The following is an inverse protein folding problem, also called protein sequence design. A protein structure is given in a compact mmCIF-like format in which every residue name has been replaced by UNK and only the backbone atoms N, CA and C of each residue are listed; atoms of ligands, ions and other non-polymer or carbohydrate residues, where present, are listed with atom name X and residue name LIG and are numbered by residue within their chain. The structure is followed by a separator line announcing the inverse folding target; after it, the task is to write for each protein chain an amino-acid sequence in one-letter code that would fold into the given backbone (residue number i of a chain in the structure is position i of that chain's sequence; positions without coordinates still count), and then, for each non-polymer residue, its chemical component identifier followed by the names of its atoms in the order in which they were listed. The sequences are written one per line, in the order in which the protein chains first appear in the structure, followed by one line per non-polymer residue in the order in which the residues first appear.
data_IF_318063088786
#
_entry.id   IF_318063088786
#
_cell.length_a   1.000
_cell.length_b   1.000
_cell.length_c   1.000
_cell.angle_alpha   90.00
_cell.angle_beta   90.00
_cell.angle_gamma   90.00
#
_symmetry.space_group_name_H-M   'P 1'
#
loop_
_entity.id
_entity.type
_entity.pdbx_description
1 polymer ?
#
# COMPACT_ATOMS: atom_id res chain seq x y z
N UNK A 1 9.05 -48.26 1.02
CA UNK A 1 9.53 -46.57 1.76
C UNK A 1 9.45 -45.53 0.43
N UNK A 2 9.25 -46.32 -0.74
CA UNK A 2 9.36 -46.09 -1.86
C UNK A 2 7.98 -44.52 -2.14
N UNK A 3 6.49 -45.60 -1.88
CA UNK A 3 5.28 -44.94 -1.84
C UNK A 3 5.12 -43.94 -0.51
N UNK A 4 5.46 -44.05 0.68
CA UNK A 4 5.92 -42.45 1.14
C UNK A 4 6.51 -41.67 1.28
N UNK A 5 7.26 -41.97 0.39
CA UNK A 5 8.22 -39.99 -0.20
C UNK A 5 7.18 -39.74 -1.23
N UNK A 6 6.36 -40.50 -2.16
CA UNK A 6 5.97 -39.97 -3.65
C UNK A 6 4.59 -39.04 -2.37
N UNK A 7 4.15 -39.77 -1.89
CA UNK A 7 3.08 -38.66 -1.04
C UNK A 7 3.32 -37.64 -0.36
N UNK A 8 4.69 -37.67 -0.11
CA UNK A 8 5.21 -36.54 1.17
C UNK A 8 5.47 -35.58 -0.03
N UNK A 9 5.69 -35.79 -1.20
CA UNK A 9 6.23 -35.00 -2.11
C UNK A 9 4.99 -34.22 -2.87
N UNK A 10 4.14 -35.01 -2.67
CA UNK A 10 2.90 -34.41 -3.76
C UNK A 10 2.22 -33.37 -2.26
N UNK A 11 2.23 -34.02 -1.09
CA UNK A 11 1.84 -33.23 0.32
C UNK A 11 2.42 -32.35 0.01
N UNK A 12 3.73 -31.43 -0.11
CA UNK A 12 3.92 -30.25 -0.28
C UNK A 12 4.23 -29.49 -0.95
N UNK A 13 4.00 -30.30 -2.42
CA UNK A 13 4.16 -29.24 -3.88
C UNK A 13 2.36 -28.69 -4.05
N UNK A 14 1.49 -28.63 -3.11
CA UNK A 14 -0.22 -28.10 -3.17
C UNK A 14 0.25 -27.10 -2.20
N UNK A 15 0.92 -26.55 -1.14
CA UNK A 15 0.70 -25.31 -0.34
C UNK A 15 1.84 -24.71 -1.07
N UNK A 16 3.13 -25.10 -1.77
CA UNK A 16 3.65 -23.90 -2.76
C UNK A 16 3.27 -23.59 -3.39
N UNK A 17 2.49 -23.93 -4.26
CA UNK A 17 1.63 -23.67 -5.70
C UNK A 17 0.97 -22.81 -5.15
N UNK A 18 -0.09 -23.23 -4.20
CA UNK A 18 -1.26 -22.13 -3.36
C UNK A 18 -0.54 -20.75 -2.52
N UNK A 19 0.99 -20.64 -2.09
CA UNK A 19 1.92 -20.17 -1.70
C UNK A 19 1.97 -19.06 -2.95
N UNK A 20 2.81 -19.29 -4.03
CA UNK A 20 2.91 -18.62 -5.27
C UNK A 20 2.12 -18.21 -5.72
N UNK A 21 0.42 -18.34 -5.57
CA UNK A 21 -0.32 -17.62 -6.67
C UNK A 21 -0.79 -16.50 -5.32
N UNK A 22 -0.82 -16.81 -4.50
CA UNK A 22 -0.82 -15.35 -3.62
C UNK A 22 0.13 -13.93 -3.31
N UNK A 23 0.73 -14.08 -3.99
CA UNK A 23 2.16 -13.20 -3.50
C UNK A 23 1.70 -12.06 -5.20
N UNK A 24 1.08 -12.98 -6.32
CA UNK A 24 0.84 -11.96 -7.46
C UNK A 24 -0.69 -10.54 -7.74
N UNK A 25 -0.61 -10.83 -6.61
CA UNK A 25 -2.08 -9.97 -6.15
C UNK A 25 -2.20 -8.57 -5.50
N UNK A 26 -1.32 -8.37 -4.84
CA UNK A 26 -1.63 -6.90 -4.57
C UNK A 26 -0.58 -5.79 -5.44
N UNK A 27 -0.17 -5.90 -6.68
CA UNK A 27 -0.57 -4.90 -7.40
C UNK A 27 -0.51 -5.13 -8.67
N UNK A 28 -0.63 -6.63 -9.15
CA UNK A 28 -0.95 -6.79 -10.33
C UNK A 28 -2.02 -7.59 -10.84
N UNK A 29 -2.44 -6.93 -11.98
CA UNK A 29 -3.81 -7.49 -12.94
C UNK A 29 -3.73 -9.24 -13.27
N UNK A 30 -3.25 -10.13 -11.83
CA UNK A 30 -2.87 -11.85 -11.96
C UNK A 30 -4.50 -12.23 -12.13
N UNK A 31 -5.22 -11.96 -12.20
CA UNK A 31 -6.19 -12.92 -12.28
C UNK A 31 -6.57 -13.92 -12.96
N UNK A 32 -6.44 -15.06 -12.67
CA UNK A 32 -6.39 -16.24 -13.57
C UNK A 32 -7.88 -16.48 -14.58
N UNK A 33 -8.93 -16.30 -14.11
CA UNK A 33 -9.95 -15.95 -14.43
C UNK A 33 -10.57 -15.22 -15.52
N UNK A 34 -9.70 -14.15 -15.95
CA UNK A 34 -9.81 -13.29 -16.65
C UNK A 34 -8.58 -13.41 -18.01
N UNK A 35 -7.77 -14.09 -17.62
CA UNK A 35 -6.70 -14.66 -18.76
C UNK A 35 -7.59 -15.93 -19.01
N UNK A 36 -8.20 -16.81 -18.89
CA UNK A 36 -8.60 -18.18 -18.58
C UNK A 36 -10.25 -18.01 -19.61
N UNK A 37 -11.03 -16.49 -19.93
CA UNK A 37 -12.09 -15.77 -20.33
C UNK A 37 -11.47 -15.59 -22.12
N UNK A 38 -10.38 -14.20 -21.49
CA UNK A 38 -9.85 -13.96 -22.64
C UNK A 38 -8.72 -14.87 -23.80
N UNK A 39 -9.03 -15.82 -23.29
CA UNK A 39 -8.28 -17.05 -23.81
C UNK A 39 -9.56 -17.72 -24.70
N UNK A 40 -10.64 -17.87 -24.07
CA UNK A 40 -11.42 -18.69 -24.43
C UNK A 40 -12.62 -17.78 -24.90
N UNK A 41 -12.34 -16.42 -25.50
CA UNK A 41 -12.86 -15.63 -26.43
C UNK A 41 -14.10 -14.91 -26.09
N UNK A 42 -14.16 -15.15 -24.36
CA UNK A 42 -15.52 -14.44 -23.96
C UNK A 42 -15.31 -13.36 -23.04
N UNK A 43 -13.82 -13.27 -22.75
CA UNK A 43 -13.52 -11.68 -21.93
C UNK A 43 -13.21 -10.83 -22.87
N UNK A 44 -12.98 -9.37 -22.10
CA UNK A 44 -12.45 -8.18 -22.62
C UNK A 44 -11.31 -8.27 -23.23
N UNK A 45 -11.34 -8.29 -24.94
CA UNK A 45 -10.06 -8.14 -25.78
C UNK A 45 -9.46 -7.40 -25.09
N UNK A 46 -8.01 -7.29 -25.02
CA UNK A 46 -7.01 -6.88 -24.90
C UNK A 46 -7.04 -5.45 -26.26
N UNK A 47 -7.42 -4.45 -25.47
CA UNK A 47 -7.41 -3.12 -26.27
C UNK A 47 -5.88 -2.88 -26.69
N UNK A 48 -5.43 -3.10 -28.03
CA UNK A 48 -4.20 -2.88 -28.74
C UNK A 48 -3.80 -1.26 -28.33
N UNK A 49 -2.75 -1.11 -27.53
CA UNK A 49 -2.31 0.21 -28.00
C UNK A 49 -2.20 0.68 -29.84
N UNK A 50 -2.56 1.88 -29.53
CA UNK A 50 -2.26 2.82 -30.68
C UNK A 50 -0.43 3.39 -31.05
N UNK A 51 -0.04 3.11 -32.40
CA UNK A 51 0.91 2.83 -32.21
C UNK A 51 1.64 4.22 -32.39
N UNK A 52 1.07 5.67 -32.26
CA UNK A 52 1.77 6.79 -31.66
C UNK A 52 1.63 6.92 -30.24
N UNK A 53 1.17 5.91 -29.56
CA UNK A 53 1.21 5.83 -28.00
C UNK A 53 2.22 5.23 -27.95
N UNK A 54 2.32 4.21 -28.38
CA UNK A 54 3.59 2.47 -28.08
C UNK A 54 5.05 4.24 -28.81
N UNK A 55 4.94 4.67 -29.71
CA UNK A 55 6.22 5.24 -30.05
C UNK A 55 6.39 6.68 -29.01
N UNK A 56 5.44 7.22 -28.52
CA UNK A 56 5.46 8.45 -27.53
C UNK A 56 6.32 7.38 -26.01
N UNK A 57 5.70 6.59 -26.02
CA UNK A 57 6.40 6.01 -24.94
C UNK A 57 8.31 5.91 -24.90
N UNK A 58 9.06 7.04 -24.41
CA UNK A 58 10.46 6.81 -24.59
C UNK A 58 10.71 5.87 -23.58
N UNK A 59 11.88 4.60 -24.12
CA UNK A 59 12.42 3.55 -23.48
C UNK A 59 13.02 4.00 -22.07
N UNK A 60 13.82 5.09 -22.01
CA UNK A 60 14.49 5.04 -21.49
C UNK A 60 14.29 6.03 -20.36
N UNK A 61 13.23 5.95 -19.62
CA UNK A 61 12.38 6.92 -19.22
C UNK A 61 13.37 7.08 -17.61
N UNK A 62 13.84 8.19 -17.49
CA UNK A 62 14.20 8.73 -16.08
C UNK A 62 13.39 9.35 -15.32
N UNK A 63 12.22 8.76 -15.31
CA UNK A 63 11.36 8.85 -14.34
C UNK A 63 10.48 7.71 -13.90
N UNK A 64 9.66 7.46 -12.90
CA UNK A 64 9.28 6.32 -12.17
C UNK A 64 7.77 6.37 -13.01
N UNK A 65 7.15 5.14 -14.10
CA UNK A 65 5.97 4.73 -14.45
C UNK A 65 5.07 4.93 -13.02
N UNK A 66 3.76 5.33 -12.86
CA UNK A 66 2.43 5.77 -12.37
C UNK A 66 2.05 4.54 -12.07
N UNK A 67 2.21 3.43 -10.65
CA UNK A 67 2.18 2.16 -10.57
C UNK A 67 2.97 1.39 -10.54
N UNK A 68 4.64 1.95 -10.76
CA UNK A 68 5.42 1.20 -10.18
C UNK A 68 6.35 1.75 -9.21
N UNK A 69 6.47 1.05 -8.14
CA UNK A 69 7.06 1.14 -7.61
C UNK A 69 8.78 1.87 -6.97
N UNK A 70 9.35 2.54 -6.74
CA UNK A 70 10.77 2.77 -6.74
C UNK A 70 11.33 1.52 -5.90
N UNK A 71 12.61 1.03 -6.82
CA UNK A 71 13.36 0.08 -6.11
C UNK A 71 13.48 0.63 -4.34
N UNK A 72 13.15 -0.49 -3.32
CA UNK A 72 13.17 -0.39 -1.89
C UNK A 72 14.88 0.53 -1.51
N UNK A 73 15.22 1.73 -0.75
CA UNK A 73 16.07 2.06 -0.61
C UNK A 73 16.87 0.80 0.09
N UNK A 74 17.44 0.53 0.86
CA UNK A 74 18.56 -0.13 2.00
C UNK A 74 18.57 0.47 3.09
N UNK A 75 17.77 -0.18 3.69
CA UNK A 75 17.52 0.40 5.18
C UNK A 75 17.55 -0.07 5.81
N UNK A 76 19.08 0.43 6.99
CA UNK A 76 18.82 -0.48 8.44
C UNK A 76 18.29 -0.13 9.29
N UNK A 77 17.54 -1.08 9.98
CA UNK A 77 16.98 -1.11 10.88
C UNK A 77 17.18 -0.09 12.48
N UNK A 78 16.44 0.51 12.68
CA UNK A 78 17.38 1.28 14.18
C UNK A 78 17.50 0.25 15.05
N UNK A 79 19.05 0.23 15.89
CA UNK A 79 18.90 -0.34 17.19
C UNK A 79 18.32 -0.06 18.20
N UNK A 80 18.12 -0.92 19.71
CA UNK A 80 17.65 -0.20 20.51
C UNK A 80 17.40 0.90 20.88
N UNK A 81 18.26 1.78 21.39
CA UNK A 81 18.86 3.05 21.41
C UNK A 81 18.63 3.97 20.25
N UNK A 82 18.30 3.69 18.95
CA UNK A 82 18.05 5.04 17.81
C UNK A 82 16.28 4.53 17.94
N UNK A 83 16.12 3.51 18.68
CA UNK A 83 14.19 3.11 18.97
C UNK A 83 13.91 4.12 19.83
N UNK A 84 14.23 4.08 21.20
CA UNK A 84 14.26 4.74 22.36
C UNK A 84 13.92 6.11 22.15
N UNK A 85 15.15 6.82 21.44
CA UNK A 85 15.26 8.21 20.84
C UNK A 85 13.82 8.25 20.20
N UNK A 86 13.61 7.92 19.24
CA UNK A 86 12.19 7.55 18.47
C UNK A 86 11.04 7.75 19.15
N UNK A 87 10.79 6.84 20.09
CA UNK A 87 9.69 7.08 21.01
C UNK A 87 9.57 8.34 21.73
N UNK A 88 10.96 8.89 22.78
CA UNK A 88 10.66 10.27 23.19
C UNK A 88 10.62 11.53 22.45
N UNK A 89 11.45 11.43 21.03
CA UNK A 89 10.59 12.37 20.21
C UNK A 89 9.58 12.60 19.94
N UNK A 90 8.49 10.96 19.38
CA UNK A 90 7.29 10.97 19.17
C UNK A 90 5.92 11.63 20.32
N UNK A 91 6.65 11.02 21.61
CA UNK A 91 6.02 10.92 22.86
C UNK A 91 6.10 12.78 23.19
N UNK A 92 7.13 13.30 22.83
CA UNK A 92 7.16 15.31 22.87
C UNK A 92 6.76 15.76 22.12
N UNK A 93 6.55 15.33 20.87
CA UNK A 93 5.12 15.93 19.50
C UNK A 93 4.28 15.78 19.95
N UNK A 94 3.45 14.47 20.47
CA UNK A 94 2.31 14.29 20.87
C UNK A 94 1.92 15.28 22.09
N UNK A 95 2.76 15.28 23.08
CA UNK A 95 2.46 16.27 24.00
C UNK A 95 2.56 18.13 23.95
N UNK A 96 3.30 18.04 22.94
CA UNK A 96 3.37 19.69 22.31
C UNK A 96 1.67 20.03 21.94
N UNK A 97 1.23 19.17 20.59
CA UNK A 97 0.18 19.22 20.31
C UNK A 97 -1.02 18.81 20.83
N UNK A 98 -1.15 18.20 21.89
CA UNK A 98 -1.92 18.21 23.24
C UNK A 98 -2.21 19.42 23.91
N UNK A 99 -1.03 19.65 24.01
CA UNK A 99 -0.82 21.21 24.75
C UNK A 99 -1.26 22.57 24.18
N UNK A 100 -0.86 22.22 23.24
CA UNK A 100 -1.21 23.12 21.50
C UNK A 100 -3.14 23.38 21.52
N UNK A 101 -3.65 22.00 21.53
CA UNK A 101 -5.21 21.80 21.17
C UNK A 101 -6.08 22.38 22.60
N UNK A 102 -5.50 21.85 23.54
CA UNK A 102 -6.06 22.46 25.09
C UNK A 102 -6.45 23.90 25.00
N UNK A 103 -5.03 24.77 24.30
CA UNK A 103 -4.98 26.26 24.39
C UNK A 103 -5.68 26.60 23.21
N UNK A 104 -5.75 26.49 22.46
CA UNK A 104 -6.70 26.75 21.10
C UNK A 104 -8.15 26.14 21.50
N UNK A 105 -8.69 25.31 22.47
CA UNK A 105 -9.99 25.14 22.89
C UNK A 105 -10.34 26.15 24.50
N UNK A 106 -9.68 26.24 24.83
CA UNK A 106 -9.59 27.26 25.82
C UNK A 106 -10.04 28.70 25.22
N UNK A 107 -8.81 29.25 24.52
CA UNK A 107 -9.26 29.97 23.72
C UNK A 107 -10.19 30.37 22.78
N UNK A 108 -10.95 29.73 22.09
CA UNK A 108 -12.12 29.06 21.56
C UNK A 108 -13.41 29.35 22.18
N UNK A 109 -13.22 28.92 23.54
CA UNK A 109 -14.41 28.79 24.76
C UNK A 109 -14.28 30.37 25.41
N UNK A 110 -13.42 31.17 25.19
CA UNK A 110 -13.00 32.32 26.08
C UNK A 110 -14.20 33.25 24.48
N UNK A 111 -13.45 32.99 23.54
CA UNK A 111 -14.18 33.89 22.80
C UNK A 111 -15.46 33.78 22.33
N UNK A 112 -15.74 32.26 22.42
CA UNK A 112 -17.45 32.23 22.28
C UNK A 112 -18.36 32.76 23.71
N UNK A 113 -17.76 32.90 24.90
CA UNK A 113 -18.60 33.56 26.30
C UNK A 113 -18.73 35.44 25.49
N UNK A 114 -18.36 35.65 24.53
CA UNK A 114 -18.02 37.08 24.05
C UNK A 114 -19.24 37.15 22.68
N UNK A 115 -19.52 35.46 21.94
CA UNK A 115 -20.93 36.27 21.03
C UNK A 115 -22.58 35.28 21.71
N UNK A 116 -23.06 36.67 21.66
CA UNK A 116 -24.37 35.61 21.79
C UNK A 116 -24.86 34.84 20.65
N UNK A 117 -25.56 33.65 21.08
CA UNK A 117 -26.28 32.71 20.05
C UNK A 117 -27.22 33.63 19.01
N UNK A 118 -26.49 33.76 17.24
CA UNK A 118 -27.42 33.90 16.09
C UNK A 118 -28.77 33.14 16.59
N UNK A 119 -30.18 34.21 16.52
CA UNK A 119 -31.43 33.16 16.54
C UNK A 119 -31.17 32.57 15.37
N UNK A 120 -31.54 30.86 15.26
CA UNK A 120 -31.68 30.22 14.02
C UNK A 120 -33.58 30.54 13.92
N UNK A 121 -33.48 31.26 12.77
CA UNK A 121 -34.88 30.83 12.19
C UNK A 121 -35.22 30.07 11.35
#
# INVERSE_FOLDING_TARGET
MIVRRAVRVTALALPVFAAAASVGGCSGDVNPLKAAMVGAGSGIKPVETPDFVAQSRKGDATYLPVGESAPRRPIRARNSAGQSTLQAELEGARNRNEAKGRAAEGAAKDAAKGLTPNPVE
#
